data_IF_699851703090
#
_entry.id   IF_699851703090
#
_cell.length_a   1.000
_cell.length_b   1.000
_cell.length_c   1.000
_cell.angle_alpha   90.00
_cell.angle_beta   90.00
_cell.angle_gamma   90.00
#
_symmetry.space_group_name_H-M   'P 1'
#
loop_
_entity.id
_entity.type
_entity.pdbx_description
1 polymer ?
#
# COMPACT_ATOMS: atom_id res chain seq x y z
N UNK A 1 0.42 34.21 -10.41
CA UNK A 1 -0.25 32.83 -10.49
C UNK A 1 0.36 32.06 -9.00
N UNK A 2 0.68 32.77 -8.11
CA UNK A 2 1.34 32.13 -6.93
C UNK A 2 0.40 31.44 -5.59
N UNK A 3 -1.19 31.65 -5.44
CA UNK A 3 -1.33 31.83 -4.40
C UNK A 3 -2.58 30.00 -4.39
N UNK A 4 -2.38 29.36 -5.57
CA UNK A 4 -3.25 27.70 -5.70
C UNK A 4 -2.18 26.70 -5.61
N UNK A 5 -0.71 26.85 -5.22
CA UNK A 5 0.45 26.11 -5.07
C UNK A 5 -0.24 25.71 -3.60
N UNK A 6 -0.32 26.19 -2.41
CA UNK A 6 -0.25 25.37 -1.14
C UNK A 6 -1.48 24.53 -1.48
N UNK A 7 -2.90 24.97 -1.92
CA UNK A 7 -3.86 24.13 -2.17
C UNK A 7 -3.72 22.60 -2.77
N UNK A 8 -2.84 22.73 -3.80
CA UNK A 8 -2.37 21.91 -4.51
C UNK A 8 -1.53 20.73 -3.92
N UNK A 9 -0.45 21.24 -2.82
CA UNK A 9 0.21 20.47 -2.37
C UNK A 9 0.10 19.68 -0.89
N UNK A 10 -1.55 20.33 -0.21
CA UNK A 10 -2.28 20.10 0.69
C UNK A 10 -3.28 18.87 0.24
N UNK A 11 -3.61 18.57 -1.03
CA UNK A 11 -4.20 17.40 -1.60
C UNK A 11 -3.46 16.20 -2.07
N UNK A 12 -2.03 16.65 -2.45
CA UNK A 12 -1.00 15.52 -2.34
C UNK A 12 -0.75 14.91 -1.34
N UNK A 13 -0.55 15.90 -0.62
CA UNK A 13 -0.21 14.66 1.33
C UNK A 13 -1.32 14.08 1.43
N UNK A 14 -2.72 14.95 1.47
CA UNK A 14 -3.75 13.28 1.76
C UNK A 14 -4.03 12.88 0.83
N UNK A 15 -3.93 12.73 -0.27
CA UNK A 15 -3.82 11.03 -1.35
C UNK A 15 -2.56 10.63 -1.05
N UNK A 16 -1.45 10.92 -0.77
CA UNK A 16 0.14 10.63 -0.42
C UNK A 16 -0.34 9.25 0.61
N UNK A 17 -1.03 9.93 2.01
CA UNK A 17 -1.12 9.52 2.80
C UNK A 17 -1.89 8.29 2.94
N UNK A 18 -2.64 7.90 2.01
CA UNK A 18 -3.73 6.95 2.34
C UNK A 18 -3.05 5.85 0.66
N UNK A 19 -2.74 6.39 0.11
CA UNK A 19 -1.89 5.71 -1.39
C UNK A 19 -0.68 4.90 -0.69
N UNK A 20 -0.24 5.61 0.13
CA UNK A 20 1.25 4.58 0.47
C UNK A 20 1.29 3.21 1.37
N UNK A 21 -0.43 3.68 2.06
CA UNK A 21 -0.81 2.05 2.77
C UNK A 21 -1.47 1.34 2.07
N UNK A 22 -2.42 1.77 0.56
CA UNK A 22 -2.46 1.18 -0.16
C UNK A 22 -1.93 -0.03 -0.94
N UNK A 23 -0.58 1.03 -1.60
CA UNK A 23 -0.09 0.58 -2.50
C UNK A 23 1.17 -0.76 -1.53
N UNK A 24 1.10 -0.43 -0.36
CA UNK A 24 2.25 -1.22 0.80
C UNK A 24 1.18 -2.81 0.79
N UNK A 25 -0.05 -2.68 0.92
CA UNK A 25 -0.95 -3.65 0.78
C UNK A 25 -0.98 -3.97 -0.67
N UNK A 26 -1.40 -4.09 -1.54
CA UNK A 26 -1.12 -4.48 -2.95
C UNK A 26 -0.29 -5.10 -3.08
N UNK A 27 1.03 -4.57 -2.67
CA UNK A 27 2.50 -5.14 -3.10
C UNK A 27 3.26 -6.19 -1.86
N UNK A 28 2.21 -6.28 -0.85
CA UNK A 28 2.70 -6.74 0.41
C UNK A 28 1.53 -7.92 0.70
N UNK A 29 0.68 -7.84 0.74
CA UNK A 29 -0.32 -9.00 0.68
C UNK A 29 -0.85 -10.08 0.34
N UNK A 30 -0.24 -10.39 -1.33
CA UNK A 30 0.14 -11.38 -2.24
C UNK A 30 1.32 -12.20 -1.74
N UNK A 31 1.90 -11.75 -1.23
CA UNK A 31 3.42 -12.33 -1.07
C UNK A 31 3.07 -12.91 0.28
N UNK A 32 2.97 -12.30 1.64
CA UNK A 32 2.06 -12.52 2.57
C UNK A 32 1.36 -13.88 2.47
N UNK A 33 0.57 -13.76 1.74
CA UNK A 33 -0.52 -14.91 1.29
C UNK A 33 0.18 -16.31 0.80
N UNK A 34 0.99 -16.18 0.07
CA UNK A 34 1.54 -17.44 -0.82
C UNK A 34 2.59 -18.08 0.19
N UNK A 35 3.37 -16.90 0.93
CA UNK A 35 4.15 -17.99 2.13
C UNK A 35 3.20 -18.76 3.14
N UNK A 36 2.05 -17.95 3.57
CA UNK A 36 1.49 -18.61 4.48
C UNK A 36 1.10 -20.08 3.56
N UNK A 37 0.88 -20.15 2.35
CA UNK A 37 -0.01 -21.07 1.68
C UNK A 37 1.09 -22.43 1.91
N UNK A 38 2.37 -21.52 1.34
CA UNK A 38 2.97 -22.92 1.09
C UNK A 38 3.57 -23.16 2.65
N UNK A 39 3.97 -22.62 3.90
CA UNK A 39 3.38 -22.98 5.00
C UNK A 39 2.70 -23.92 5.67
N UNK A 40 1.55 -23.90 5.22
CA UNK A 40 0.11 -24.75 5.52
C UNK A 40 0.52 -26.21 5.07
N UNK A 41 0.71 -25.94 3.25
CA UNK A 41 1.05 -26.86 2.15
C UNK A 41 1.97 -27.98 2.68
N UNK A 42 3.02 -27.27 3.02
CA UNK A 42 4.55 -28.32 3.22
C UNK A 42 4.10 -28.63 5.21
N UNK A 43 3.67 -27.92 6.07
CA UNK A 43 3.49 -28.50 7.47
C UNK A 43 2.43 -29.78 7.42
N UNK A 44 1.71 -29.84 6.02
CA UNK A 44 0.47 -30.74 6.70
C UNK A 44 0.92 -32.26 5.43
N UNK A 45 1.98 -31.86 5.00
CA UNK A 45 2.42 -33.28 4.07
C UNK A 45 3.62 -33.67 5.24
#
# INVERSE_FOLDING_TARGET
MKKIQPFINNMKDEAGKVGVPILMYLLGVPGFVVVFAWLFYFRHK
#
